data_IF_565798067350
#
_entry.id   IF_565798067350
#
_cell.length_a   1.000
_cell.length_b   1.000
_cell.length_c   1.000
_cell.angle_alpha   90.00
_cell.angle_beta   90.00
_cell.angle_gamma   90.00
#
_symmetry.space_group_name_H-M   'P 1'
#
loop_
_entity.id
_entity.type
_entity.pdbx_description
1 polymer ?
#
# COMPACT_ATOMS: atom_id res chain seq x y z
N UNK A 1 3.43 22.45 14.78
CA UNK A 1 3.90 21.21 14.85
C UNK A 1 3.81 20.69 13.44
N UNK A 2 4.47 20.50 12.29
CA UNK A 2 3.84 19.77 10.83
C UNK A 2 4.61 17.98 11.56
N UNK A 3 3.08 17.41 11.37
CA UNK A 3 3.56 16.05 11.11
C UNK A 3 4.68 15.46 10.33
N UNK A 4 5.85 15.54 10.54
CA UNK A 4 6.41 14.53 9.41
C UNK A 4 6.41 13.05 9.67
N UNK A 5 6.16 12.68 8.12
CA UNK A 5 5.98 11.42 7.84
C UNK A 5 7.14 11.13 6.94
N UNK A 6 7.39 9.97 7.29
CA UNK A 6 9.41 8.91 6.32
C UNK A 6 9.08 8.13 6.25
N UNK A 7 8.83 7.37 5.02
CA UNK A 7 8.86 6.14 4.26
C UNK A 7 10.37 5.65 4.48
N UNK A 8 10.50 4.99 5.69
CA UNK A 8 12.00 4.38 5.89
C UNK A 8 12.40 3.05 4.98
N UNK A 9 11.37 2.38 4.53
CA UNK A 9 11.95 1.21 3.77
C UNK A 9 10.64 0.97 2.84
N UNK A 10 10.97 0.37 1.67
CA UNK A 10 9.90 -0.12 0.69
C UNK A 10 10.35 -1.20 0.34
N UNK A 11 9.35 -2.26 0.49
CA UNK A 11 9.20 -3.82 -0.18
C UNK A 11 8.53 -4.25 -1.41
N UNK A 12 8.95 -4.75 -2.44
CA UNK A 12 8.37 -4.93 -3.76
C UNK A 12 8.32 -6.57 -3.57
N UNK A 13 6.96 -7.61 -3.73
CA UNK A 13 6.76 -8.86 -3.42
C UNK A 13 6.77 -9.51 -4.89
N UNK A 14 7.27 -10.24 -4.92
CA UNK A 14 6.92 -11.34 -6.64
C UNK A 14 5.65 -11.76 -5.94
N UNK A 15 4.68 -11.96 -5.61
CA UNK A 15 3.85 -12.49 -5.25
C UNK A 15 2.49 -11.97 -6.20
N UNK A 16 2.92 -10.85 -7.14
CA UNK A 16 1.63 -10.14 -7.72
C UNK A 16 1.74 -9.20 -7.32
N UNK A 17 3.23 -8.23 -7.19
CA UNK A 17 2.96 -7.03 -6.86
C UNK A 17 1.96 -6.43 -5.47
N UNK A 18 2.86 -7.04 -4.47
CA UNK A 18 2.29 -6.59 -3.28
C UNK A 18 3.43 -5.34 -2.95
N UNK A 19 3.34 -3.84 -2.59
CA UNK A 19 4.39 -2.88 -2.24
C UNK A 19 3.66 -2.48 -0.58
N UNK A 20 4.75 -3.11 0.13
CA UNK A 20 4.89 -2.65 1.48
C UNK A 20 5.80 -1.60 1.75
N UNK A 21 4.99 -0.46 2.48
CA UNK A 21 6.19 0.96 2.84
C UNK A 21 6.22 0.57 4.61
N UNK A 22 6.91 0.71 4.54
CA UNK A 22 7.57 0.91 6.46
C UNK A 22 7.71 2.43 6.71
N UNK A 23 6.66 2.71 7.15
CA UNK A 23 6.50 4.55 7.91
C UNK A 23 6.59 4.38 9.18
N UNK A 24 7.08 5.92 9.24
CA UNK A 24 7.44 6.22 10.60
C UNK A 24 6.86 7.97 10.89
N UNK A 25 6.01 8.06 11.59
CA UNK A 25 5.35 9.14 12.05
C UNK A 25 5.45 9.85 13.47
N UNK A 26 5.93 11.30 13.32
CA UNK A 26 6.68 12.02 14.45
C UNK A 26 7.96 11.41 15.45
N UNK A 27 8.79 10.90 14.07
CA UNK A 27 9.75 10.16 14.92
C UNK A 27 9.63 8.88 15.90
N UNK A 28 8.65 8.42 15.94
CA UNK A 28 8.20 7.62 17.36
C UNK A 28 7.23 6.60 16.55
N UNK A 29 6.04 6.98 15.89
CA UNK A 29 5.30 5.66 15.48
C UNK A 29 5.27 5.18 14.66
N UNK A 30 5.51 3.55 14.23
CA UNK A 30 6.05 2.97 13.30
C UNK A 30 4.62 1.94 12.81
N UNK A 31 4.74 2.56 11.32
CA UNK A 31 3.50 1.12 10.61
C UNK A 31 4.06 1.12 8.76
N UNK A 32 3.12 0.18 8.76
CA UNK A 32 3.48 -0.67 7.71
C UNK A 32 2.14 -0.59 6.96
N UNK A 33 2.14 0.02 5.84
CA UNK A 33 0.99 -0.13 5.01
C UNK A 33 1.55 -1.15 3.64
N UNK A 34 0.53 -1.95 3.07
CA UNK A 34 0.63 -3.01 1.96
C UNK A 34 -0.46 -2.79 1.09
N UNK A 35 -0.22 -2.30 -0.10
CA UNK A 35 -0.82 -2.25 -1.42
C UNK A 35 -0.84 -3.53 -2.40
N UNK A 36 -2.16 -4.23 -2.33
CA UNK A 36 -2.15 -5.72 -3.04
C UNK A 36 -2.44 -5.03 -4.11
N UNK A 37 -1.80 -4.99 -5.22
CA UNK A 37 -2.07 -4.50 -6.34
C UNK A 37 -3.09 -5.83 -7.47
N UNK A 38 -2.27 -6.81 -7.50
CA UNK A 38 -2.86 -7.72 -8.23
C UNK A 38 -2.13 -9.71 -8.10
N UNK A 39 -2.51 -9.60 -6.87
CA UNK A 39 -2.80 -11.33 -6.95
C UNK A 39 -3.31 -12.07 -7.87
N UNK A 40 -2.70 -12.96 -9.09
CA UNK A 40 -3.64 -13.23 -9.71
C UNK A 40 -4.20 -14.42 -8.96
N UNK A 41 -5.39 -14.52 -9.32
CA UNK A 41 -6.46 -15.27 -8.49
C UNK A 41 -6.71 -16.53 -9.40
N UNK A 42 -5.61 -17.66 -9.02
CA UNK A 42 -6.22 -19.08 -9.18
C UNK A 42 -7.20 -19.14 -8.83
N UNK A 43 -8.44 -18.83 -9.48
CA UNK A 43 -9.82 -19.35 -9.41
C UNK A 43 -10.07 -20.88 -7.77
N UNK A 44 -8.88 -21.14 -7.43
CA UNK A 44 -9.11 -22.68 -6.97
C UNK A 44 -8.24 -22.84 -5.17
N UNK A 45 -7.63 -21.81 -4.63
CA UNK A 45 -6.93 -21.75 -3.92
C UNK A 45 -7.29 -20.51 -2.70
N UNK A 46 -8.07 -20.49 -2.43
CA UNK A 46 -8.66 -19.78 -1.15
C UNK A 46 -8.04 -20.10 0.25
N UNK A 47 -7.10 -20.65 0.46
CA UNK A 47 -6.80 -20.74 1.90
C UNK A 47 -6.96 -19.68 2.62
N UNK A 48 -7.85 -19.60 3.54
CA UNK A 48 -8.20 -18.67 4.57
C UNK A 48 -7.87 -17.82 5.72
N UNK A 49 -6.66 -18.14 5.69
CA UNK A 49 -5.61 -17.98 7.38
C UNK A 49 -5.01 -16.59 6.69
N UNK A 50 -4.60 -15.84 5.62
CA UNK A 50 -3.79 -14.91 5.48
C UNK A 50 -3.75 -14.76 4.28
N UNK A 51 -5.12 -14.99 3.32
CA UNK A 51 -5.33 -14.04 2.04
C UNK A 51 -5.37 -12.97 1.69
N UNK A 52 -4.29 -12.10 1.27
CA UNK A 52 -3.76 -10.70 0.71
C UNK A 52 -4.76 -10.31 -0.88
N UNK A 53 -6.01 -9.46 0.01
CA UNK A 53 -7.37 -9.72 -1.26
C UNK A 53 -6.42 -8.88 -1.94
N UNK A 54 -6.76 -9.25 -3.26
CA UNK A 54 -6.37 -7.90 -4.97
C UNK A 54 -7.22 -6.56 -4.49
N UNK A 55 -6.44 -5.52 -4.45
CA UNK A 55 -7.43 -3.97 -4.32
C UNK A 55 -7.60 -4.20 -2.93
N UNK A 56 -6.63 -4.45 -2.37
CA UNK A 56 -6.19 -3.59 -0.69
C UNK A 56 -5.66 -2.89 -0.51
N UNK A 57 -5.89 -2.27 0.34
CA UNK A 57 -5.08 -1.32 1.48
C UNK A 57 -4.91 -1.82 2.59
N UNK A 58 -3.79 -2.33 3.45
CA UNK A 58 -3.83 -2.93 4.26
C UNK A 58 -2.64 -1.82 5.40
N UNK A 59 -3.50 -1.28 6.32
CA UNK A 59 -2.59 -0.87 7.98
C UNK A 59 -1.89 -1.94 8.78
N UNK A 60 -1.09 -2.15 8.91
CA UNK A 60 -0.08 -3.10 9.88
C UNK A 60 -1.01 -4.64 9.56
N UNK A 61 -0.88 -5.27 8.32
CA UNK A 61 -1.93 -5.95 7.66
C UNK A 61 -3.14 -6.49 8.37
N UNK A 62 -4.18 -5.17 8.68
CA UNK A 62 -5.45 -5.18 8.68
C UNK A 62 -5.77 -4.23 7.83
N UNK A 63 -7.18 -4.78 6.81
CA UNK A 63 -8.01 -4.02 5.64
C UNK A 63 -8.55 -3.08 6.89
N UNK A 64 -8.13 -1.27 5.49
CA UNK A 64 -8.62 -0.71 6.01
C UNK A 64 -10.33 -0.08 4.99
N UNK A 65 -10.94 0.47 5.65
CA UNK A 65 -12.17 1.32 5.10
C UNK A 65 -11.92 2.27 4.31
N UNK A 66 -12.63 2.51 3.06
CA UNK A 66 -12.50 3.42 2.15
C UNK A 66 -12.41 4.74 2.33
N UNK A 67 -12.94 5.25 3.51
CA UNK A 67 -12.28 6.52 4.33
C UNK A 67 -11.15 6.66 4.87
N UNK A 68 -10.47 5.89 5.39
CA UNK A 68 -8.88 5.50 6.15
C UNK A 68 -8.26 5.38 4.92
N UNK A 69 -8.74 4.89 3.59
CA UNK A 69 -7.78 4.63 2.95
C UNK A 69 -7.41 6.19 2.26
N UNK A 70 -7.97 7.30 1.98
CA UNK A 70 -8.12 8.15 1.70
C UNK A 70 -7.09 9.10 2.54
N UNK A 71 -7.27 9.05 3.49
CA UNK A 71 -5.69 9.74 4.50
C UNK A 71 -4.71 8.72 4.34
N UNK A 72 -4.99 7.91 4.28
CA UNK A 72 -3.74 6.79 4.61
C UNK A 72 -3.08 6.92 2.86
N UNK A 73 -3.20 7.68 1.61
CA UNK A 73 -3.27 8.33 0.66
C UNK A 73 -2.02 9.45 1.14
N UNK A 74 -3.17 10.18 1.58
CA UNK A 74 -2.76 12.04 1.46
C UNK A 74 -1.51 11.60 2.17
N UNK A 75 -1.32 10.78 3.01
CA UNK A 75 -0.07 10.95 4.20
C UNK A 75 0.65 10.46 3.55
N UNK A 76 0.84 9.22 2.42
CA UNK A 76 1.88 8.71 1.96
C UNK A 76 2.11 9.73 0.62
N UNK A 77 1.28 10.27 -0.21
CA UNK A 77 1.80 11.72 -0.88
C UNK A 77 2.81 12.93 -0.47
N UNK A 78 2.64 12.76 1.08
CA UNK A 78 3.16 14.10 1.66
C UNK A 78 4.63 13.09 2.52
N UNK A 79 5.02 11.97 2.48
CA UNK A 79 5.31 11.29 3.26
C UNK A 79 6.98 11.77 2.61
N UNK A 80 8.39 12.10 3.26
CA UNK A 80 9.77 12.00 2.83
C UNK A 80 10.32 10.50 3.21
N UNK A 81 11.29 10.28 1.92
CA UNK A 81 12.45 9.04 2.15
C UNK A 81 12.87 9.49 3.54
N UNK A 82 13.45 8.31 4.28
CA UNK A 82 14.64 8.02 4.94
C UNK A 82 15.48 8.51 4.47
N UNK A 83 16.85 8.80 5.08
CA UNK A 83 17.98 8.62 5.29
C UNK A 83 18.77 7.32 4.70
N UNK A 84 18.12 6.12 5.10
CA UNK A 84 18.72 4.99 4.86
C UNK A 84 18.52 4.57 3.17
N UNK A 85 17.61 5.29 2.52
CA UNK A 85 16.88 5.16 0.63
C UNK A 85 18.04 5.84 -0.10
N UNK A 86 18.72 5.79 -0.95
CA UNK A 86 19.58 6.09 -1.57
C UNK A 86 19.23 7.22 -2.75
N UNK A 87 19.48 8.15 -3.32
CA UNK A 87 19.29 8.90 -4.26
C UNK A 87 18.17 8.30 -5.52
N UNK A 88 19.43 7.32 -6.13
CA UNK A 88 18.96 6.46 -7.10
C UNK A 88 17.79 5.61 -6.86
N UNK A 89 17.48 5.19 -5.68
CA UNK A 89 16.36 4.29 -5.64
C UNK A 89 14.98 4.98 -5.38
N UNK A 90 14.75 6.24 -4.78
CA UNK A 90 14.36 7.46 -4.53
C UNK A 90 13.39 7.69 -5.49
N UNK A 91 14.25 7.49 -6.62
CA UNK A 91 13.55 7.90 -8.15
C UNK A 91 12.61 6.73 -8.82
N UNK A 92 13.15 5.27 -8.77
CA UNK A 92 12.39 4.32 -8.91
C UNK A 92 11.11 3.94 -7.75
N UNK A 93 11.61 3.98 -6.59
CA UNK A 93 10.59 3.88 -5.88
C UNK A 93 9.31 4.63 -5.56
N UNK A 94 9.78 5.84 -5.90
CA UNK A 94 8.61 7.01 -5.74
C UNK A 94 7.89 6.55 -7.32
N UNK A 95 8.20 6.14 -8.61
CA UNK A 95 7.27 5.38 -9.83
C UNK A 95 6.48 4.51 -9.22
N UNK A 96 6.87 3.25 -8.27
CA UNK A 96 6.02 2.09 -7.83
C UNK A 96 4.91 3.09 -6.75
N UNK A 97 5.17 3.84 -6.06
CA UNK A 97 4.58 3.89 -4.92
C UNK A 97 3.73 4.72 -5.67
N UNK A 98 3.87 6.06 -6.50
CA UNK A 98 2.63 6.67 -6.88
C UNK A 98 2.23 5.72 -8.33
N UNK A 99 2.45 4.87 -9.11
CA UNK A 99 1.48 3.70 -9.50
C UNK A 99 0.75 3.25 -8.48
N UNK A 100 0.94 2.65 -7.43
CA UNK A 100 0.20 2.31 -6.53
C UNK A 100 -0.72 2.99 -5.90
N UNK A 101 -0.34 4.09 -5.88
CA UNK A 101 -1.26 5.28 -4.97
C UNK A 101 -2.84 5.25 -6.16
N UNK A 102 -1.86 5.25 -7.98
CA UNK A 102 -2.93 5.43 -8.96
C UNK A 102 -4.04 4.34 -9.32
N UNK A 103 -3.25 3.34 -8.77
CA UNK A 103 -4.25 1.91 -9.10
C UNK A 103 -5.27 2.51 -8.04
N UNK A 104 -4.98 2.25 -6.18
CA UNK A 104 -6.23 2.28 -5.49
C UNK A 104 -6.83 3.34 -5.97
N UNK A 105 -6.95 4.59 -6.34
CA UNK A 105 -7.44 5.64 -6.50
C UNK A 105 -8.26 5.71 -7.83
N UNK A 106 -7.89 4.42 -8.97
CA UNK A 106 -8.76 4.05 -10.33
C UNK A 106 -9.95 3.65 -10.42
N UNK A 107 -11.18 3.48 -11.27
CA UNK A 107 -11.87 2.80 -10.75
C UNK A 107 -11.57 1.24 -11.52
N UNK A 108 -10.70 0.96 -12.06
CA UNK A 108 -10.25 -0.26 -11.94
C UNK A 108 -10.05 -1.15 -10.29
N UNK A 109 -10.07 -0.57 -9.59
CA UNK A 109 -9.67 -0.55 -7.94
C UNK A 109 -10.92 -0.58 -7.67
N UNK A 110 -11.96 -0.20 -8.10
CA UNK A 110 -13.63 -0.42 -7.70
C UNK A 110 -14.14 -1.69 -8.20
N UNK A 111 -13.60 -2.13 -9.18
CA UNK A 111 -14.23 -3.15 -9.90
C UNK A 111 -13.83 -4.38 -9.52
N UNK A 112 -12.10 -4.32 -8.92
CA UNK A 112 -11.52 -5.18 -8.43
C UNK A 112 -12.11 -5.28 -7.13
N UNK A 113 -11.99 -4.91 -5.97
CA UNK A 113 -12.61 -4.45 -4.71
C UNK A 113 -13.85 -5.13 -4.53
N UNK A 114 -15.36 -4.94 -5.72
CA UNK A 114 -16.48 -5.51 -5.94
C UNK A 114 -16.40 -6.66 -6.25
N UNK A 115 -15.23 -7.27 -7.30
CA UNK A 115 -15.39 -8.81 -7.73
C UNK A 115 -14.66 -9.54 -6.65
N UNK A 116 -14.00 -8.99 -5.69
CA UNK A 116 -13.50 -9.54 -4.26
C UNK A 116 -14.57 -9.50 -2.94
N UNK A 117 -15.59 -8.96 -3.23
CA UNK A 117 -16.46 -8.61 -2.03
C UNK A 117 -16.01 -7.96 -0.93
N UNK A 118 -14.93 -6.89 -1.33
CA UNK A 118 -14.97 -5.53 -0.28
C UNK A 118 -16.03 -4.52 -0.06
N UNK A 119 -16.32 -4.39 -1.81
CA UNK A 119 -17.38 -3.48 -2.21
C UNK A 119 -18.69 -4.21 -2.20
N UNK A 120 -19.89 -4.06 -1.47
CA UNK A 120 -21.30 -3.92 -2.29
C UNK A 120 -21.82 -3.84 -3.03
#
# INVERSE_FOLDING_TARGET
>A
MEKEIIIENVGVWMDGGTVTLKMKKDNSIFYEIDFVQKVILDKGKREIENSLIPGSLLLNRKEVGILLEKEILSEIKAAKFGTKISKSEKDSLSRIILEAIKFVESEDYLIVAQKVGRIK
#
